data_IF_684407305334
#
_entry.id   IF_684407305334
#
_cell.length_a   1.000
_cell.length_b   1.000
_cell.length_c   1.000
_cell.angle_alpha   90.00
_cell.angle_beta   90.00
_cell.angle_gamma   90.00
#
_symmetry.space_group_name_H-M   'P 1'
#
loop_
_entity.id
_entity.type
_entity.pdbx_description
1 polymer ?
#
# COMPACT_ATOMS: atom_id res chain seq x y z
N UNK A 1 21.85 -25.39 -35.16
CA UNK A 1 21.06 -25.61 -35.19
C UNK A 1 20.35 -25.00 -33.30
N UNK A 2 19.76 -23.26 -33.58
CA UNK A 2 19.36 -22.93 -32.28
C UNK A 2 18.25 -23.62 -31.66
N UNK A 3 18.38 -24.20 -30.61
CA UNK A 3 17.13 -25.06 -29.72
C UNK A 3 16.69 -23.68 -28.35
N UNK A 4 15.13 -23.48 -29.24
CA UNK A 4 14.21 -22.67 -28.40
C UNK A 4 13.80 -23.27 -26.98
N UNK A 5 13.65 -22.56 -26.13
CA UNK A 5 13.52 -22.53 -24.80
C UNK A 5 12.01 -22.07 -24.29
N UNK A 6 10.94 -23.18 -24.12
CA UNK A 6 9.49 -22.38 -23.80
C UNK A 6 9.34 -23.15 -22.18
N UNK A 7 9.07 -21.81 -21.27
CA UNK A 7 8.56 -22.85 -19.95
C UNK A 7 6.87 -22.95 -19.80
N UNK A 8 6.86 -23.88 -19.33
CA UNK A 8 5.11 -24.84 -19.34
C UNK A 8 4.99 -24.38 -17.51
N UNK A 9 3.83 -23.36 -17.66
CA UNK A 9 2.98 -22.99 -16.15
C UNK A 9 1.65 -23.08 -16.45
N UNK A 10 1.26 -23.58 -14.85
CA UNK A 10 0.03 -24.27 -14.81
C UNK A 10 -0.67 -23.63 -13.91
N UNK A 11 -2.30 -22.96 -14.34
CA UNK A 11 -3.06 -22.12 -13.42
C UNK A 11 -4.49 -22.64 -12.96
N UNK A 12 -4.95 -23.03 -11.80
CA UNK A 12 -6.08 -23.52 -11.68
C UNK A 12 -7.24 -22.46 -10.89
N UNK A 13 -7.90 -22.21 -11.62
CA UNK A 13 -9.19 -21.33 -11.55
C UNK A 13 -9.69 -20.79 -12.84
N UNK A 14 -10.55 -19.80 -12.35
CA UNK A 14 -11.64 -19.15 -12.94
C UNK A 14 -10.74 -18.36 -14.26
N UNK A 15 -10.84 -18.47 -15.31
CA UNK A 15 -10.22 -16.63 -16.15
C UNK A 15 -10.97 -15.74 -16.21
N UNK A 16 -10.56 -14.97 -14.75
CA UNK A 16 -11.11 -13.54 -14.47
C UNK A 16 -10.78 -13.15 -13.45
N UNK A 17 -10.96 -14.06 -12.74
CA UNK A 17 -10.98 -13.93 -11.63
C UNK A 17 -9.09 -13.86 -10.76
N UNK A 18 -9.11 -13.30 -9.47
CA UNK A 18 -7.56 -12.84 -8.55
C UNK A 18 -7.61 -14.36 -7.87
N UNK A 19 -8.01 -15.16 -7.62
CA UNK A 19 -8.03 -15.98 -7.16
C UNK A 19 -7.61 -16.86 -7.78
N UNK A 20 -5.75 -17.35 -8.18
CA UNK A 20 -5.72 -18.38 -9.58
C UNK A 20 -4.62 -19.36 -8.66
N UNK A 21 -4.40 -20.76 -8.62
CA UNK A 21 -3.39 -21.53 -7.52
C UNK A 21 -2.50 -21.35 -8.87
N UNK A 22 -1.21 -21.05 -8.48
CA UNK A 22 -0.29 -21.61 -9.70
C UNK A 22 0.30 -23.45 -8.82
N UNK A 23 0.18 -24.33 -9.89
CA UNK A 23 0.48 -25.53 -9.84
C UNK A 23 2.23 -25.65 -10.22
N UNK A 24 2.77 -26.25 -8.88
CA UNK A 24 4.21 -26.35 -9.56
C UNK A 24 4.33 -27.50 -10.63
N UNK A 25 5.29 -27.26 -11.80
CA UNK A 25 5.50 -28.19 -12.76
C UNK A 25 7.03 -28.62 -12.48
N UNK A 26 6.91 -30.06 -12.54
CA UNK A 26 8.34 -30.30 -12.65
C UNK A 26 8.77 -30.19 -14.12
N UNK A 27 10.76 -30.19 -13.85
CA UNK A 27 11.05 -29.59 -14.97
C UNK A 27 10.08 -28.70 -16.40
N UNK A 28 10.03 -27.65 -15.80
CA UNK A 28 8.72 -26.89 -16.46
C UNK A 28 9.22 -26.45 -18.25
N UNK A 29 10.91 -26.07 -17.89
CA UNK A 29 11.65 -26.06 -19.50
C UNK A 29 11.31 -27.22 -20.53
N UNK A 30 10.82 -26.79 -21.83
CA UNK A 30 10.62 -27.48 -22.61
C UNK A 30 11.99 -26.84 -24.15
N UNK A 31 12.70 -27.78 -24.31
CA UNK A 31 13.70 -27.04 -25.55
C UNK A 31 12.81 -27.59 -26.88
N UNK A 32 12.93 -26.95 -28.08
CA UNK A 32 12.29 -27.64 -28.71
C UNK A 32 12.82 -27.18 -30.43
N UNK A 33 13.20 -27.44 -31.43
CA UNK A 33 13.66 -26.97 -32.45
C UNK A 33 12.35 -26.10 -33.47
N UNK A 34 12.45 -25.30 -33.96
CA UNK A 34 11.54 -24.60 -34.38
C UNK A 34 11.62 -24.85 -36.23
N UNK A 35 12.66 -25.38 -36.60
CA UNK A 35 12.59 -25.80 -38.26
C UNK A 35 12.80 -26.93 -38.22
N UNK A 36 12.20 -28.07 -37.08
CA UNK A 36 12.18 -29.68 -37.14
C UNK A 36 10.80 -29.88 -36.40
N UNK A 37 10.08 -29.19 -35.57
CA UNK A 37 9.34 -29.37 -34.33
C UNK A 37 8.27 -28.87 -35.42
N UNK A 38 7.06 -29.88 -35.09
CA UNK A 38 5.54 -29.55 -35.61
C UNK A 38 4.99 -28.99 -34.33
N UNK A 39 4.11 -28.41 -33.87
CA UNK A 39 3.08 -28.18 -33.35
C UNK A 39 2.48 -29.48 -31.97
N UNK A 40 2.09 -30.42 -33.10
CA UNK A 40 1.52 -31.25 -32.20
C UNK A 40 2.37 -32.18 -30.98
N UNK A 41 4.03 -32.00 -31.44
CA UNK A 41 5.09 -32.30 -30.79
C UNK A 41 5.04 -31.35 -29.82
N UNK A 42 5.58 -30.47 -30.07
CA UNK A 42 5.58 -29.22 -28.79
C UNK A 42 4.13 -29.31 -27.82
N UNK A 43 3.13 -29.59 -28.68
CA UNK A 43 1.80 -29.47 -27.94
C UNK A 43 2.01 -30.57 -26.92
N UNK A 44 2.16 -31.93 -27.22
CA UNK A 44 2.13 -33.40 -26.26
C UNK A 44 3.18 -33.17 -25.53
N UNK A 45 4.61 -32.13 -26.12
CA UNK A 45 5.63 -32.52 -24.87
C UNK A 45 4.97 -31.81 -23.56
N UNK A 46 4.38 -30.51 -23.86
CA UNK A 46 3.51 -29.84 -22.77
C UNK A 46 2.67 -30.31 -22.28
N UNK A 47 1.81 -30.48 -22.52
CA UNK A 47 0.38 -31.31 -22.14
C UNK A 47 0.82 -32.64 -21.38
N UNK A 48 1.45 -33.20 -21.80
CA UNK A 48 2.62 -34.33 -20.73
C UNK A 48 2.68 -33.72 -19.29
N UNK A 49 3.97 -32.78 -19.42
CA UNK A 49 4.12 -32.20 -18.35
C UNK A 49 2.91 -31.43 -17.61
N UNK A 50 2.12 -30.73 -17.74
CA UNK A 50 0.65 -30.11 -17.11
C UNK A 50 -0.10 -31.78 -17.00
N UNK A 51 -0.45 -32.69 -17.60
CA UNK A 51 -1.12 -33.93 -17.36
C UNK A 51 -0.45 -34.35 -15.76
N UNK A 52 1.22 -34.64 -15.84
CA UNK A 52 1.68 -34.94 -14.98
C UNK A 52 1.35 -33.94 -13.50
N UNK A 53 1.66 -32.48 -13.29
CA UNK A 53 1.39 -31.61 -12.90
C UNK A 53 0.31 -31.19 -12.01
N UNK A 54 -0.66 -31.99 -12.68
CA UNK A 54 -2.31 -32.02 -12.33
C UNK A 54 -2.65 -33.33 -11.92
N UNK A 55 -2.09 -34.66 -12.27
CA UNK A 55 -2.09 -35.43 -11.44
C UNK A 55 -1.50 -35.63 -9.68
N UNK A 56 -0.90 -35.16 -9.98
CA UNK A 56 -0.04 -34.84 -8.55
C UNK A 56 -0.53 -33.71 -7.13
N UNK A 57 -1.70 -32.71 -8.34
CA UNK A 57 -1.78 -31.57 -7.78
C UNK A 57 -3.25 -32.06 -6.74
N UNK A 58 -2.82 -31.91 -5.51
CA UNK A 58 -4.35 -32.27 -4.57
C UNK A 58 -5.13 -30.93 -4.84
N UNK A 59 -6.17 -30.60 -4.44
CA UNK A 59 -6.70 -29.58 -4.58
C UNK A 59 -6.96 -29.08 -3.30
N UNK A 60 -6.31 -27.91 -3.06
CA UNK A 60 -5.80 -27.25 -1.87
C UNK A 60 -7.19 -26.62 -1.03
N UNK A 61 -8.41 -27.10 -1.04
CA UNK A 61 -9.54 -26.37 -0.77
C UNK A 61 -10.11 -27.43 0.36
N UNK A 62 -9.45 -28.65 0.34
CA UNK A 62 -9.37 -29.73 1.57
C UNK A 62 -8.08 -29.35 2.15
N UNK A 63 -8.98 -28.82 3.58
CA UNK A 63 -7.25 -29.38 4.88
C UNK A 63 -7.03 -30.75 4.46
N UNK A 64 -5.64 -31.03 4.71
CA UNK A 64 -5.17 -32.16 4.49
C UNK A 64 -5.02 -32.69 5.97
N UNK A 65 -4.79 -31.83 6.66
CA UNK A 65 -4.53 -31.69 7.88
C UNK A 65 -5.86 -31.30 8.84
N UNK A 66 -6.60 -31.77 9.75
CA UNK A 66 -7.42 -31.30 10.89
C UNK A 66 -7.04 -30.48 11.64
N UNK A 67 -5.45 -29.88 11.76
CA UNK A 67 -4.47 -29.34 12.89
C UNK A 67 -4.79 -27.87 13.17
N UNK A 68 -4.79 -27.63 14.20
CA UNK A 68 -4.80 -25.89 14.43
C UNK A 68 -3.42 -25.90 14.26
N UNK A 69 -3.32 -24.27 13.79
CA UNK A 69 -1.95 -23.67 13.75
C UNK A 69 -1.68 -22.67 14.60
N UNK A 70 -0.49 -22.26 15.28
CA UNK A 70 -0.13 -20.76 16.13
C UNK A 70 0.20 -20.02 15.16
N UNK A 71 0.21 -18.43 14.65
CA UNK A 71 0.88 -17.32 14.55
C UNK A 71 1.29 -17.32 15.36
N UNK A 72 3.20 -17.22 15.53
CA UNK A 72 3.50 -16.88 16.52
C UNK A 72 3.65 -15.33 16.70
N UNK A 73 3.82 -14.32 15.72
CA UNK A 73 4.10 -13.37 15.94
C UNK A 73 2.89 -12.65 14.51
N UNK A 74 2.46 -11.31 14.82
CA UNK A 74 1.54 -10.88 13.63
C UNK A 74 2.31 -10.74 12.38
N UNK A 75 3.53 -10.38 11.98
CA UNK A 75 3.93 -10.21 10.68
C UNK A 75 4.69 -12.18 10.53
N UNK A 76 4.38 -12.97 11.18
CA UNK A 76 5.23 -14.02 11.26
C UNK A 76 4.28 -14.49 9.65
N UNK A 77 5.37 -15.34 9.04
CA UNK A 77 5.01 -15.66 7.53
C UNK A 77 4.40 -16.49 7.17
N UNK A 78 3.70 -17.42 6.74
CA UNK A 78 2.95 -18.94 7.20
C UNK A 78 3.73 -20.20 7.26
N UNK A 79 5.28 -20.31 6.74
CA UNK A 79 5.84 -21.11 6.90
C UNK A 79 6.27 -21.56 8.46
N UNK A 80 6.26 -19.81 9.55
CA UNK A 80 6.94 -20.11 10.35
C UNK A 80 5.43 -20.07 11.57
N UNK A 81 4.30 -20.92 10.79
CA UNK A 81 3.02 -21.36 11.56
C UNK A 81 3.41 -22.79 12.27
N UNK A 82 3.13 -22.88 13.66
CA UNK A 82 3.62 -24.11 14.59
C UNK A 82 2.34 -24.79 14.74
N UNK A 83 2.30 -26.02 14.86
CA UNK A 83 0.90 -26.56 14.98
C UNK A 83 0.17 -25.82 16.51
N UNK A 84 -0.38 -26.39 16.84
CA UNK A 84 -1.30 -26.54 18.21
C UNK A 84 -1.03 -26.95 19.07
N UNK A 85 -0.43 -27.29 19.60
CA UNK A 85 -0.12 -29.12 20.81
C UNK A 85 0.26 -28.23 22.05
N UNK A 86 0.03 -28.77 23.20
CA UNK A 86 0.17 -28.93 24.82
C UNK A 86 1.65 -28.56 24.68
N UNK A 87 2.29 -28.34 24.49
CA UNK A 87 3.81 -28.29 24.30
C UNK A 87 4.05 -26.99 23.45
N UNK A 88 3.71 -26.39 22.55
CA UNK A 88 3.78 -25.01 22.13
C UNK A 88 3.25 -24.36 22.60
N UNK A 89 2.02 -24.73 23.52
CA UNK A 89 0.86 -23.63 23.70
C UNK A 89 1.53 -22.50 24.52
N UNK A 90 2.20 -22.84 25.79
CA UNK A 90 3.66 -22.20 26.76
C UNK A 90 4.29 -20.79 25.80
N UNK A 91 4.64 -21.20 24.61
CA UNK A 91 5.82 -20.09 24.42
C UNK A 91 4.40 -18.93 23.55
N UNK A 92 3.45 -19.26 23.75
CA UNK A 92 2.59 -17.83 23.45
C UNK A 92 2.41 -16.91 24.17
N UNK A 93 2.64 -17.36 25.44
CA UNK A 93 2.57 -16.45 26.71
C UNK A 93 4.12 -15.61 26.80
N UNK A 94 4.81 -16.35 26.75
CA UNK A 94 6.43 -15.87 26.44
C UNK A 94 6.71 -14.70 25.29
N UNK A 95 5.80 -15.01 24.45
CA UNK A 95 6.05 -13.91 22.85
C UNK A 95 5.12 -12.90 23.20
N UNK A 96 4.40 -12.64 24.58
CA UNK A 96 3.73 -11.47 24.90
C UNK A 96 4.58 -10.57 25.05
N UNK A 97 5.48 -10.93 26.25
CA UNK A 97 6.48 -10.25 26.91
C UNK A 97 7.44 -9.55 26.21
N UNK A 98 7.23 -8.78 25.37
CA UNK A 98 7.67 -6.87 25.41
C UNK A 98 6.67 -6.10 24.24
N UNK A 99 5.73 -5.90 24.60
CA UNK A 99 5.07 -4.44 23.91
C UNK A 99 5.07 -3.20 24.60
N UNK A 100 6.21 -2.58 25.08
CA UNK A 100 6.13 -1.52 24.62
C UNK A 100 5.87 -0.29 24.08
N UNK A 101 4.81 -0.49 23.78
CA UNK A 101 4.22 0.36 22.58
C UNK A 101 3.25 -0.04 21.23
N UNK A 102 1.91 -0.45 21.00
CA UNK A 102 1.33 0.26 20.13
C UNK A 102 0.06 0.89 21.02
N UNK A 103 0.08 1.88 21.55
CA UNK A 103 -1.17 2.69 21.80
C UNK A 103 -2.44 2.73 20.98
N UNK A 104 -3.87 3.06 21.26
CA UNK A 104 -4.37 3.16 20.29
C UNK A 104 -4.18 4.82 20.18
N UNK A 105 -4.17 5.63 18.98
CA UNK A 105 -4.67 6.89 18.66
C UNK A 105 -5.95 7.45 18.83
N UNK A 106 -6.50 7.21 20.54
CA UNK A 106 -7.88 7.80 20.53
C UNK A 106 -8.36 9.53 20.95
N UNK A 107 -8.90 10.02 20.72
CA UNK A 107 -9.33 11.08 20.42
C UNK A 107 -8.53 12.30 21.30
N UNK A 108 -8.35 11.46 23.11
CA UNK A 108 -7.54 12.70 23.72
C UNK A 108 -6.11 12.36 23.32
N UNK A 109 -5.60 10.99 23.11
CA UNK A 109 -3.95 11.30 22.74
C UNK A 109 -3.57 12.29 21.68
N UNK A 110 -4.76 12.20 20.54
CA UNK A 110 -4.77 13.09 19.57
C UNK A 110 -4.35 14.29 20.10
N UNK A 111 -5.45 15.09 20.65
CA UNK A 111 -5.08 16.09 21.44
C UNK A 111 -4.37 16.96 22.20
N UNK A 112 -3.91 15.66 22.81
CA UNK A 112 -2.69 15.71 24.11
C UNK A 112 -1.32 15.78 22.93
N UNK A 113 -1.64 14.99 21.86
CA UNK A 113 0.03 14.62 21.42
C UNK A 113 0.00 16.19 20.02
N UNK A 114 -1.55 16.56 19.99
CA UNK A 114 -1.36 17.88 19.16
C UNK A 114 -1.13 18.95 19.92
N UNK A 115 -1.06 19.36 21.18
CA UNK A 115 -0.76 20.21 22.22
C UNK A 115 0.67 20.21 21.85
N UNK A 116 1.19 19.12 22.60
CA UNK A 116 2.71 18.73 22.70
C UNK A 116 3.43 18.89 20.88
N UNK A 117 2.63 19.11 20.07
CA UNK A 117 3.48 19.75 18.68
C UNK A 117 3.40 20.72 18.34
N UNK A 118 1.90 21.61 19.09
CA UNK A 118 2.08 23.14 18.77
C UNK A 118 3.56 23.83 19.77
N UNK A 119 3.51 23.15 21.21
CA UNK A 119 4.55 23.53 21.86
C UNK A 119 6.24 23.51 20.95
N UNK A 120 6.04 22.37 20.68
CA UNK A 120 7.44 21.85 19.87
C UNK A 120 7.58 22.95 18.54
N UNK A 121 6.47 23.37 17.98
CA UNK A 121 6.88 24.30 16.92
C UNK A 121 6.56 26.04 17.43
N UNK A 122 5.71 26.33 18.36
CA UNK A 122 6.33 27.27 18.78
C UNK A 122 7.72 27.83 19.68
N UNK A 123 8.58 26.57 20.21
CA UNK A 123 10.09 26.50 20.09
C UNK A 123 10.91 26.54 18.28
N UNK A 124 10.26 25.83 17.49
CA UNK A 124 10.87 25.80 16.43
C UNK A 124 10.59 26.78 15.28
N UNK A 125 10.59 28.25 15.36
CA UNK A 125 9.83 28.65 14.28
C UNK A 125 10.48 28.38 12.69
N UNK A 126 11.99 27.82 12.47
CA UNK A 126 12.07 27.44 11.49
C UNK A 126 11.42 26.13 10.39
N UNK A 127 10.58 25.63 11.49
CA UNK A 127 9.95 24.47 10.89
C UNK A 127 8.72 24.72 11.04
N UNK A 128 7.43 25.19 9.65
CA UNK A 128 6.26 25.51 9.03
C UNK A 128 5.32 24.04 8.60
N UNK A 129 4.71 23.77 9.24
CA UNK A 129 3.90 22.42 8.78
C UNK A 129 2.50 23.07 9.11
N UNK A 130 1.78 22.43 7.88
CA UNK A 130 0.32 22.67 7.45
C UNK A 130 -0.66 22.14 8.13
N UNK A 131 -1.63 22.09 8.16
CA UNK A 131 -2.91 21.54 8.90
C UNK A 131 -2.82 20.21 8.52
N UNK A 132 -2.94 19.39 7.66
CA UNK A 132 -3.04 17.89 7.21
C UNK A 132 -1.85 17.56 7.37
N UNK A 133 -0.68 17.94 7.33
CA UNK A 133 0.35 17.06 7.85
C UNK A 133 0.71 16.89 9.79
N UNK A 134 0.22 18.39 10.23
CA UNK A 134 0.49 18.34 11.16
C UNK A 134 -0.84 17.34 11.91
N UNK A 135 -2.49 16.89 11.27
CA UNK A 135 -3.37 16.27 11.77
C UNK A 135 -2.91 14.85 11.73
N UNK A 136 -1.79 14.24 10.78
CA UNK A 136 -0.77 13.08 10.25
C UNK A 136 -0.16 12.99 11.39
N UNK A 137 0.88 14.09 12.08
CA UNK A 137 1.82 13.87 12.84
C UNK A 137 1.21 13.63 14.45
N UNK A 138 0.14 14.47 14.79
CA UNK A 138 -0.73 13.82 16.05
C UNK A 138 -1.16 13.04 16.16
N UNK A 139 -1.61 11.88 15.16
CA UNK A 139 -2.12 10.70 15.13
C UNK A 139 -0.67 9.78 15.40
N UNK A 140 0.24 10.04 14.67
CA UNK A 140 1.26 8.85 14.65
C UNK A 140 1.91 9.26 16.02
N UNK A 141 1.97 10.54 16.39
CA UNK A 141 2.29 10.48 18.17
C UNK A 141 1.63 10.20 19.02
N UNK A 142 0.22 10.33 19.21
CA UNK A 142 -0.95 9.47 20.16
C UNK A 142 -0.30 8.09 19.88
N UNK A 143 0.25 7.24 18.71
CA UNK A 143 0.22 6.07 18.79
C UNK A 143 1.77 5.75 19.52
N UNK A 144 2.69 6.72 20.29
CA UNK A 144 3.64 6.95 21.05
C UNK A 144 3.76 6.28 22.33
N UNK A 145 4.64 5.71 23.40
CA UNK A 145 4.56 6.11 24.95
C UNK A 145 4.29 7.06 25.54
N UNK A 146 4.19 7.35 26.62
CA UNK A 146 4.09 9.40 27.15
C UNK A 146 5.77 9.82 27.23
N UNK A 147 6.18 8.46 27.66
CA UNK A 147 7.95 8.92 27.66
C UNK A 147 8.91 9.62 26.19
N UNK A 148 8.08 9.36 25.10
CA UNK A 148 8.36 9.47 23.57
C UNK A 148 8.14 11.07 23.41
N UNK A 149 9.46 11.57 23.17
CA UNK A 149 9.51 13.14 23.02
C UNK A 149 9.26 13.51 22.05
N UNK A 150 8.46 14.74 21.77
CA UNK A 150 8.38 14.92 20.15
C UNK A 150 9.49 15.25 19.40
N UNK A 151 9.04 14.79 17.73
CA UNK A 151 10.68 15.08 17.12
C UNK A 151 9.32 15.28 15.81
N UNK A 152 10.52 15.71 14.80
CA UNK A 152 9.72 16.38 13.48
C UNK A 152 9.78 15.07 13.15
N UNK A 153 9.26 14.49 12.24
CA UNK A 153 9.06 13.06 11.18
C UNK A 153 9.28 12.64 10.08
N UNK A 154 10.38 12.21 10.02
CA UNK A 154 11.04 12.09 8.75
C UNK A 154 10.54 11.33 7.94
N UNK A 155 9.36 10.24 7.44
CA UNK A 155 8.36 9.50 7.30
C UNK A 155 8.06 9.87 5.89
N UNK A 156 7.89 8.70 4.78
CA UNK A 156 7.28 9.13 3.96
C UNK A 156 6.02 9.68 3.16
N UNK A 157 5.04 8.89 4.15
CA UNK A 157 3.53 9.45 4.47
C UNK A 157 4.11 10.71 5.40
N UNK A 158 4.98 11.51 6.29
CA UNK A 158 4.49 12.67 6.32
C UNK A 158 5.12 13.29 5.63
N UNK A 159 6.14 13.27 4.68
CA UNK A 159 6.42 13.84 3.27
C UNK A 159 5.45 14.35 2.90
N UNK A 160 4.87 13.22 2.16
CA UNK A 160 3.25 13.43 1.41
C UNK A 160 2.21 14.12 1.95
N UNK A 161 1.97 14.30 3.10
CA UNK A 161 1.35 15.37 3.78
C UNK A 161 1.61 16.69 3.86
N UNK A 162 2.86 16.99 4.01
CA UNK A 162 3.23 17.94 3.57
C UNK A 162 3.93 19.13 2.43
N UNK A 163 3.30 17.81 1.67
CA UNK A 163 3.23 18.22 -0.12
C UNK A 163 1.93 18.34 -0.41
N UNK A 164 0.55 17.67 0.12
CA UNK A 164 -0.82 17.79 -0.10
C UNK A 164 -0.66 19.73 0.17
N UNK A 165 -0.14 20.28 1.56
CA UNK A 165 -0.40 21.38 2.53
C UNK A 165 0.21 22.00 1.72
N UNK A 166 1.32 22.45 1.17
CA UNK A 166 1.77 22.92 -0.06
C UNK A 166 0.97 23.05 -0.97
N UNK A 167 0.41 22.20 -1.87
CA UNK A 167 -0.65 22.52 -3.01
C UNK A 167 -2.02 22.96 -2.39
N UNK A 168 -2.67 22.33 -1.10
CA UNK A 168 -3.92 23.39 -0.62
C UNK A 168 -3.20 25.01 -0.82
N UNK A 169 -1.97 25.38 0.41
CA UNK A 169 -1.45 26.80 0.44
C UNK A 169 -1.39 27.43 -0.90
N UNK A 170 -0.75 26.43 -2.20
CA UNK A 170 -0.55 27.28 -3.62
C UNK A 170 -2.05 27.28 -4.37
N UNK A 171 -2.98 27.17 -3.91
CA UNK A 171 -4.54 27.69 -4.44
C UNK A 171 -5.08 28.56 -3.94
N UNK A 172 -4.72 28.81 -2.53
CA UNK A 172 -5.34 30.01 -2.06
C UNK A 172 -4.49 31.30 -1.94
N UNK A 173 -3.23 31.26 -2.82
CA UNK A 173 -2.65 32.66 -2.89
C UNK A 173 -2.85 32.99 -4.55
N UNK A 174 -3.89 32.21 -4.84
CA UNK A 174 -3.91 32.33 -6.37
C UNK A 174 -5.86 32.70 -6.56
N UNK A 175 -6.38 33.81 -6.40
CA UNK A 175 -7.18 34.36 -6.98
C UNK A 175 -6.50 34.69 -8.61
N UNK A 176 -5.51 33.72 -8.95
CA UNK A 176 -4.50 33.39 -10.04
C UNK A 176 -5.68 33.16 -10.80
N UNK A 177 -5.02 34.54 -12.18
CA UNK A 177 -5.42 34.24 -13.81
C UNK A 177 -4.77 32.61 -13.94
N UNK A 178 -5.24 31.75 -13.44
CA UNK A 178 -4.65 30.59 -13.72
C UNK A 178 -3.87 30.61 -15.43
N UNK A 179 -2.05 30.87 -15.31
CA UNK A 179 -2.10 31.84 -16.48
C UNK A 179 -2.58 30.60 -18.01
N UNK A 180 -3.30 31.24 -18.76
CA UNK A 180 -4.16 30.70 -19.54
C UNK A 180 -3.44 29.90 -20.44
N UNK A 181 -2.34 30.06 -20.49
CA UNK A 181 -1.54 29.36 -21.64
C UNK A 181 -0.15 28.63 -20.59
N UNK A 182 0.06 27.27 -20.77
CA UNK A 182 1.16 26.30 -20.52
C UNK A 182 1.95 26.60 -21.46
N UNK A 183 3.72 26.19 -21.72
CA UNK A 183 4.22 25.62 -22.84
C UNK A 183 4.92 24.04 -21.86
N UNK A 184 4.67 22.89 -22.77
CA UNK A 184 4.56 21.75 -22.75
C UNK A 184 5.63 21.54 -23.78
N UNK A 185 6.53 20.53 -23.40
CA UNK A 185 7.40 19.81 -24.11
C UNK A 185 6.95 18.50 -24.40
N UNK A 186 6.75 18.53 -26.40
CA UNK A 186 5.42 17.73 -26.61
C UNK A 186 6.45 16.85 -28.04
N UNK A 187 6.84 15.75 -27.63
CA UNK A 187 7.36 14.95 -29.28
C UNK A 187 6.62 14.21 -29.96
N UNK A 188 6.68 14.20 -31.27
CA UNK A 188 5.18 13.56 -32.54
C UNK A 188 6.94 12.71 -32.97
N UNK A 189 6.44 11.38 -33.05
CA UNK A 189 6.77 10.66 -33.81
C UNK A 189 8.12 10.11 -33.60
N UNK A 190 8.57 10.60 -32.27
CA UNK A 190 9.92 10.30 -32.09
C UNK A 190 10.72 11.74 -32.63
N UNK A 191 10.37 12.39 -32.79
CA UNK A 191 11.04 14.25 -33.42
C UNK A 191 11.70 14.06 -32.26
N UNK A 192 12.09 15.63 -32.63
CA UNK A 192 12.75 16.06 -31.69
C UNK A 192 12.05 17.12 -30.83
N UNK A 193 12.14 16.60 -28.89
CA UNK A 193 11.24 17.66 -28.25
C UNK A 193 11.41 18.90 -28.74
N UNK A 194 10.13 19.29 -29.09
CA UNK A 194 9.12 20.47 -29.15
C UNK A 194 8.57 21.44 -28.15
N UNK A 195 8.70 22.76 -27.84
CA UNK A 195 8.21 23.11 -26.86
C UNK A 195 6.57 24.16 -27.49
N UNK A 196 5.74 23.50 -26.98
CA UNK A 196 4.31 24.41 -27.46
C UNK A 196 3.30 24.63 -26.56
N UNK A 197 2.86 25.86 -26.56
CA UNK A 197 2.14 26.80 -25.38
C UNK A 197 0.86 26.37 -25.98
N UNK A 198 -0.33 26.36 -24.82
CA UNK A 198 -1.42 25.36 -24.92
C UNK A 198 -1.98 26.40 -24.01
N UNK A 199 -3.40 26.75 -24.51
CA UNK A 199 -4.45 27.11 -23.41
C UNK A 199 -4.69 25.67 -22.78
N UNK A 200 -4.59 25.77 -21.35
CA UNK A 200 -4.91 24.72 -20.27
C UNK A 200 -6.39 24.35 -20.27
N UNK A 201 -7.03 25.54 -20.11
CA UNK A 201 -8.74 25.16 -19.97
C UNK A 201 -8.95 23.96 -21.29
N UNK A 202 -8.86 24.92 -22.40
CA UNK A 202 -9.02 23.95 -23.60
C UNK A 202 -8.70 22.57 -24.00
N UNK A 203 -7.31 22.20 -23.39
CA UNK A 203 -6.37 21.42 -23.61
C UNK A 203 -7.40 20.25 -22.58
N UNK A 204 -7.65 21.15 -21.58
CA UNK A 204 -8.44 20.08 -19.97
C UNK A 204 -9.70 19.69 -20.91
N UNK A 205 -10.29 20.54 -20.98
CA UNK A 205 -11.84 20.52 -21.76
C UNK A 205 -11.47 19.19 -23.24
N UNK A 206 -11.19 18.92 -24.05
CA UNK A 206 -10.28 18.12 -24.92
C UNK A 206 -10.25 17.08 -24.61
N UNK A 207 -9.27 16.92 -23.69
CA UNK A 207 -9.01 15.92 -22.39
C UNK A 207 -10.31 15.06 -21.08
N UNK A 208 -11.45 16.31 -21.45
CA UNK A 208 -12.15 15.86 -20.31
C UNK A 208 -11.76 16.00 -18.88
N UNK A 209 -11.02 16.49 -18.78
CA UNK A 209 -10.43 16.70 -16.95
C UNK A 209 -10.79 18.16 -16.70
N UNK A 210 -11.15 17.90 -15.61
CA UNK A 210 -11.69 18.99 -14.95
C UNK A 210 -10.87 20.58 -14.83
N UNK A 211 -11.33 21.44 -14.56
CA UNK A 211 -10.57 22.51 -14.95
C UNK A 211 -9.96 23.05 -13.12
N UNK A 212 -10.40 22.42 -12.09
CA UNK A 212 -10.17 22.64 -11.28
C UNK A 212 -8.81 21.41 -10.89
N UNK A 213 -8.11 21.80 -9.55
CA UNK A 213 -6.87 20.46 -8.87
C UNK A 213 -8.24 19.85 -7.96
N UNK A 214 -8.47 18.47 -8.49
CA UNK A 214 -9.31 17.99 -7.11
C UNK A 214 -9.05 17.20 -6.37
N UNK A 215 -7.55 17.68 -6.08
CA UNK A 215 -6.94 17.21 -4.58
C UNK A 215 -7.32 18.34 -3.72
N UNK A 216 -6.81 19.44 -4.69
CA UNK A 216 -6.20 21.05 -3.63
C UNK A 216 -7.74 21.68 -3.47
N UNK A 217 -8.45 21.84 -4.78
CA UNK A 217 -9.69 22.68 -4.43
C UNK A 217 -10.67 21.68 -4.01
N UNK A 218 -11.00 20.58 -4.43
CA UNK A 218 -12.06 18.92 -4.36
C UNK A 218 -11.86 18.73 -2.89
N UNK A 219 -10.65 17.70 -2.42
CA UNK A 219 -11.00 16.62 -1.34
C UNK A 219 -10.31 17.42 -0.02
N UNK A 220 -9.42 18.31 -0.27
CA UNK A 220 -8.89 19.29 1.16
C UNK A 220 -8.92 20.77 0.90
N UNK A 221 -9.43 20.92 -0.02
CA UNK A 221 -10.14 22.63 0.11
C UNK A 221 -11.12 22.76 1.54
N UNK A 222 -11.75 21.86 2.15
CA UNK A 222 -12.46 22.48 3.18
C UNK A 222 -11.96 20.91 4.36
N UNK A 223 -10.86 21.29 4.30
CA UNK A 223 -9.82 20.10 5.45
C UNK A 223 -10.34 20.78 6.73
N UNK A 224 -11.12 20.21 7.60
CA UNK A 224 -11.10 20.60 9.17
C UNK A 224 -10.85 19.50 9.51
N UNK A 225 -9.58 19.80 11.27
CA UNK A 225 -9.15 18.73 12.06
C UNK A 225 -10.51 18.23 12.70
N UNK A 226 -10.70 16.80 13.16
CA UNK A 226 -11.95 16.68 13.53
C UNK A 226 -11.62 17.25 15.15
N UNK A 227 -12.69 17.72 15.06
CA UNK A 227 -13.37 18.22 16.39
C UNK A 227 -12.86 17.77 17.75
N UNK A 228 -12.69 18.20 18.66
CA UNK A 228 -12.50 17.29 20.40
C UNK A 228 -13.80 16.86 20.84
N UNK A 229 -13.86 16.09 20.91
CA UNK A 229 -15.35 15.40 21.77
C UNK A 229 -15.27 15.97 23.16
N UNK A 230 -16.36 16.31 23.18
CA UNK A 230 -16.72 16.99 24.77
C UNK A 230 -16.71 16.43 25.82
N UNK A 231 -16.45 14.33 25.48
CA UNK A 231 -16.89 13.46 26.69
C UNK A 231 -15.79 12.54 26.44
N UNK A 232 -15.10 12.32 27.07
CA UNK A 232 -14.10 11.23 27.02
C UNK A 232 -14.74 9.72 27.12
N UNK A 233 -15.17 8.98 26.72
CA UNK A 233 -15.62 7.58 26.76
C UNK A 233 -14.09 6.88 27.49
N UNK A 234 -14.28 6.40 28.18
CA UNK A 234 -13.39 5.38 29.07
C UNK A 234 -13.09 4.14 28.21
N UNK A 235 -12.14 4.03 27.83
CA UNK A 235 -11.87 2.52 27.30
C UNK A 235 -12.31 0.98 28.20
N UNK A 236 -13.69 0.32 27.87
CA UNK A 236 -14.17 -0.61 28.54
C UNK A 236 -13.08 -1.96 27.66
N UNK A 237 -11.93 -2.55 28.22
CA UNK A 237 -11.38 -3.84 27.80
C UNK A 237 -12.46 -4.88 27.85
N UNK A 238 -13.82 -5.11 27.00
CA UNK A 238 -14.48 -6.25 27.41
C UNK A 238 -13.87 -7.55 27.34
N UNK A 239 -12.78 -7.84 28.71
CA UNK A 239 -12.11 -9.15 28.91
C UNK A 239 -13.13 -9.59 29.46
N UNK A 240 -14.25 -10.41 28.31
CA UNK A 240 -15.17 -11.65 28.90
C UNK A 240 -14.44 -12.48 29.74
N UNK A 241 -14.81 -12.89 31.65
CA UNK A 241 -14.33 -13.86 32.21
C UNK A 241 -13.85 -15.19 31.58
#
# INVERSE_FOLDING_TARGET
>A
MEKTRACVAVKVGEFGHTCRTSVPVENAELEFDEGRDNFERVYSLANGKVSSALAKYTTKITRPDMKLYLKPSQHAKQAQFMALTSETWPGMYAAKEVRQGIRRATPTRIAEAAEAIDSYLVERQDVRVGDIARMHWAISQAHQSDDAGVTLPESAGFRQMQHLDAMSASCHEGDREEGVYRTLTVSLNGSRDMQLTFNIEELRAVLQLPNYSPIAEGLFSNFQPPREPAVNMGDTINLRD
#
